data_IF_570370887705
#
_entry.id   IF_570370887705
#
_cell.length_a   1.000
_cell.length_b   1.000
_cell.length_c   1.000
_cell.angle_alpha   90.00
_cell.angle_beta   90.00
_cell.angle_gamma   90.00
#
_symmetry.space_group_name_H-M   'P 1'
#
loop_
_entity.id
_entity.type
_entity.pdbx_description
1 polymer ?
#
# COMPACT_ATOMS: atom_id res chain seq x y z
N UNK A 1 16.40 -24.01 0.09
CA UNK A 1 15.98 -23.75 1.02
C UNK A 1 15.41 -23.98 2.35
N UNK A 2 15.21 -23.35 3.63
CA UNK A 2 14.95 -24.10 5.02
C UNK A 2 13.67 -23.04 5.48
N UNK A 3 12.59 -24.10 5.77
CA UNK A 3 11.46 -23.44 6.58
C UNK A 3 11.60 -23.39 7.80
N UNK A 4 11.40 -22.39 8.29
CA UNK A 4 11.81 -22.03 9.97
C UNK A 4 10.23 -22.09 10.70
N UNK A 5 9.10 -22.28 10.17
CA UNK A 5 7.97 -22.11 10.00
C UNK A 5 7.50 -21.68 10.84
N UNK A 6 6.89 -22.72 12.36
CA UNK A 6 6.21 -22.67 13.00
C UNK A 6 6.81 -21.82 14.46
N UNK A 7 7.86 -22.39 14.79
CA UNK A 7 8.24 -22.22 15.77
C UNK A 7 9.82 -20.79 15.71
N UNK A 8 9.79 -20.39 14.74
CA UNK A 8 11.02 -19.18 14.23
C UNK A 8 12.37 -19.71 15.15
N UNK A 9 12.53 -20.52 15.50
CA UNK A 9 13.64 -20.90 16.32
C UNK A 9 14.92 -20.40 15.95
N UNK A 10 14.91 -20.34 14.85
CA UNK A 10 16.49 -20.60 13.82
C UNK A 10 16.87 -19.18 13.61
N UNK A 11 15.26 -18.25 13.14
CA UNK A 11 15.60 -16.76 13.19
C UNK A 11 15.79 -16.02 14.53
N UNK A 12 15.23 -16.56 15.62
CA UNK A 12 15.51 -16.26 17.34
C UNK A 12 17.14 -16.41 17.39
N UNK A 13 17.85 -17.81 17.15
CA UNK A 13 18.80 -17.91 17.56
C UNK A 13 19.81 -17.36 16.89
N UNK A 14 19.73 -16.78 15.33
CA UNK A 14 20.44 -15.75 14.66
C UNK A 14 20.17 -14.49 14.84
N UNK A 15 19.11 -14.02 15.64
CA UNK A 15 19.19 -12.94 16.35
C UNK A 15 18.73 -11.78 15.09
N UNK A 16 17.60 -12.49 14.39
CA UNK A 16 17.27 -12.21 12.40
C UNK A 16 16.48 -10.40 13.04
N UNK A 17 16.36 -9.77 12.54
CA UNK A 17 15.97 -8.28 12.63
C UNK A 17 14.97 -7.57 11.79
N UNK A 18 15.87 -8.01 10.78
CA UNK A 18 15.02 -7.56 9.50
C UNK A 18 15.20 -8.69 8.25
N UNK A 19 14.66 -8.26 7.23
CA UNK A 19 14.42 -8.89 6.58
C UNK A 19 15.02 -8.48 4.67
N UNK A 20 15.96 -8.69 4.19
CA UNK A 20 17.16 -9.62 4.61
C UNK A 20 17.61 -9.54 5.38
N UNK A 21 18.32 -10.15 6.28
CA UNK A 21 19.32 -10.33 7.23
C UNK A 21 20.54 -11.26 6.73
N UNK A 22 21.57 -10.76 6.75
CA UNK A 22 23.06 -11.81 6.15
C UNK A 22 23.63 -12.31 7.66
N UNK A 23 24.18 -13.76 7.18
CA UNK A 23 25.06 -14.11 7.85
C UNK A 23 26.11 -14.88 6.94
N UNK A 24 27.41 -14.26 7.34
CA UNK A 24 28.20 -15.32 6.48
C UNK A 24 29.70 -16.18 7.64
N UNK A 25 29.52 -17.50 7.44
CA UNK A 25 30.06 -18.05 8.43
C UNK A 25 31.76 -18.95 7.47
N UNK A 26 32.28 -18.95 8.07
CA UNK A 26 34.02 -19.36 7.06
C UNK A 26 33.59 -20.78 7.56
N UNK A 27 34.86 -21.34 7.09
CA UNK A 27 34.89 -23.21 6.78
C UNK A 27 34.90 -23.81 8.07
N UNK A 28 35.16 -23.13 9.40
CA UNK A 28 35.02 -23.94 10.71
C UNK A 28 33.89 -23.23 11.43
N UNK A 29 32.39 -22.77 10.91
CA UNK A 29 31.36 -22.22 11.00
C UNK A 29 31.50 -21.03 12.20
N UNK A 30 32.64 -20.43 11.93
CA UNK A 30 32.60 -19.57 12.58
C UNK A 30 31.84 -17.91 11.60
N UNK A 31 30.87 -17.41 12.51
CA UNK A 31 29.97 -15.98 12.20
C UNK A 31 31.24 -15.21 11.82
N UNK A 32 31.58 -14.71 10.57
CA UNK A 32 32.64 -13.66 10.36
C UNK A 32 31.92 -12.14 10.13
N UNK A 33 30.93 -12.08 9.42
CA UNK A 33 29.75 -11.05 9.01
C UNK A 33 28.21 -11.40 9.46
N UNK A 34 27.69 -10.28 9.96
CA UNK A 34 26.12 -10.02 10.07
C UNK A 34 26.12 -8.72 9.59
N UNK A 35 24.82 -8.77 8.84
CA UNK A 35 24.26 -6.90 8.65
C UNK A 35 23.01 -7.06 7.34
N UNK A 36 23.53 -6.24 6.58
CA UNK A 36 22.90 -5.88 5.20
C UNK A 36 23.68 -6.47 4.29
N UNK A 37 23.23 -6.76 3.22
CA UNK A 37 23.41 -7.50 1.66
C UNK A 37 24.68 -6.15 1.19
N UNK A 38 24.14 -5.16 0.87
CA UNK A 38 24.83 -3.88 0.83
C UNK A 38 23.99 -2.72 1.47
N UNK A 39 24.71 -1.57 0.82
CA UNK A 39 24.04 0.14 1.44
C UNK A 39 23.31 0.74 0.91
N UNK A 40 22.62 -0.32 -0.31
CA UNK A 40 21.85 0.59 -1.06
C UNK A 40 20.21 0.24 -0.45
N UNK A 41 19.36 1.16 -0.45
CA UNK A 41 18.44 1.65 0.20
C UNK A 41 17.26 0.98 -0.92
N UNK A 42 17.61 1.10 -1.91
CA UNK A 42 16.46 1.23 -3.32
C UNK A 42 17.26 0.21 -3.99
N UNK A 43 16.17 -0.58 -4.87
CA UNK A 43 16.64 -1.60 -6.16
C UNK A 43 16.82 -0.82 -7.09
N UNK A 44 18.22 0.22 -7.10
CA UNK A 44 18.97 0.63 -7.85
C UNK A 44 20.45 0.39 -7.94
N UNK A 45 20.86 -0.51 -8.43
CA UNK A 45 22.42 -0.53 -8.30
C UNK A 45 23.62 0.60 -8.16
N UNK A 46 22.85 1.74 -9.10
CA UNK A 46 23.34 3.08 -8.89
C UNK A 46 23.98 3.65 -7.79
N UNK A 47 22.87 3.53 -6.52
CA UNK A 47 23.24 3.78 -5.56
C UNK A 47 23.65 2.87 -4.24
N UNK A 48 24.36 1.79 -5.02
CA UNK A 48 25.67 0.94 -4.09
C UNK A 48 26.48 1.59 -4.05
N UNK A 49 27.49 1.62 -2.61
CA UNK A 49 28.26 2.02 -2.23
C UNK A 49 29.37 1.19 -2.04
N UNK A 50 28.63 0.46 -1.35
CA UNK A 50 29.91 -0.58 -0.17
C UNK A 50 28.52 -1.73 -0.81
N UNK A 51 29.25 -3.35 -0.83
CA UNK A 51 29.01 -4.28 -1.14
C UNK A 51 28.99 -5.23 -0.01
N UNK A 52 28.81 -4.97 1.40
CA UNK A 52 29.42 -5.36 2.44
C UNK A 52 29.48 -6.85 2.34
N UNK A 53 28.39 -7.33 1.95
CA UNK A 53 28.23 -9.06 2.02
C UNK A 53 29.27 -9.15 1.22
N UNK A 54 29.42 -8.86 0.14
CA UNK A 54 30.16 -9.13 -0.77
C UNK A 54 31.63 -8.78 -0.94
N UNK A 55 31.86 -7.79 -0.03
CA UNK A 55 33.28 -7.81 0.91
C UNK A 55 34.20 -8.82 1.68
N UNK A 56 33.06 -9.18 2.37
CA UNK A 56 32.98 -10.61 3.58
C UNK A 56 33.78 -11.57 2.60
N UNK A 57 32.64 -12.15 2.13
CA UNK A 57 32.60 -13.54 1.53
C UNK A 57 34.06 -13.03 0.59
N UNK A 58 34.96 -12.34 -0.06
CA UNK A 58 35.98 -12.19 -0.58
C UNK A 58 36.85 -12.05 0.02
N UNK A 59 36.50 -11.75 1.65
CA UNK A 59 38.27 -11.90 2.50
C UNK A 59 38.51 -12.93 2.85
N UNK A 60 37.10 -13.75 3.31
CA UNK A 60 37.23 -15.23 3.48
C UNK A 60 37.61 -15.84 2.99
N UNK A 61 37.20 -16.06 1.17
CA UNK A 61 37.87 -16.92 0.60
C UNK A 61 39.29 -16.60 0.48
N UNK A 62 39.34 -15.25 0.53
CA UNK A 62 41.44 -14.38 0.33
C UNK A 62 42.18 -15.23 1.36
N UNK A 63 41.37 -15.75 2.91
CA UNK A 63 41.91 -16.14 3.61
C UNK A 63 42.35 -14.93 4.49
N UNK A 64 41.91 -13.85 4.71
CA UNK A 64 42.17 -12.49 4.45
C UNK A 64 40.92 -12.19 5.92
N UNK A 65 41.26 -11.29 7.09
CA UNK A 65 40.45 -10.79 8.21
C UNK A 65 39.16 -9.83 7.48
N UNK A 66 37.62 -10.03 8.19
CA UNK A 66 36.83 -9.62 7.56
C UNK A 66 37.12 -8.22 8.33
N UNK A 67 37.10 -6.92 7.29
CA UNK A 67 37.00 -5.73 8.54
C UNK A 67 36.05 -4.89 8.39
N UNK A 68 34.65 -5.02 7.84
CA UNK A 68 33.44 -4.96 8.85
C UNK A 68 32.80 -6.09 8.84
N UNK A 69 32.78 -6.47 9.97
CA UNK A 69 32.07 -7.59 10.46
C UNK A 69 30.66 -7.80 10.93
N UNK A 70 30.06 -6.65 11.18
CA UNK A 70 28.64 -6.27 11.37
C UNK A 70 28.32 -4.73 11.00
N UNK A 71 27.49 -5.06 10.32
CA UNK A 71 26.29 -3.98 9.88
C UNK A 71 25.04 -3.78 10.00
N UNK A 72 24.08 -2.56 10.24
CA UNK A 72 22.70 -2.91 10.45
C UNK A 72 22.15 -3.27 9.36
N UNK A 73 20.84 -4.35 9.43
CA UNK A 73 20.35 -4.62 8.33
C UNK A 73 19.65 -3.89 8.02
N UNK A 74 19.70 -3.85 6.58
CA UNK A 74 18.41 -2.65 5.87
C UNK A 74 17.31 -4.11 5.25
N UNK A 75 15.98 -3.75 5.35
CA UNK A 75 14.61 -4.17 5.07
C UNK A 75 13.72 -3.86 5.76
N UNK A 76 12.75 -4.82 5.11
CA UNK A 76 12.04 -4.53 5.98
C UNK A 76 11.96 -5.40 7.72
N UNK A 77 11.11 -5.15 8.67
CA UNK A 77 11.21 -6.05 9.97
C UNK A 77 11.06 -7.61 10.16
N UNK A 78 12.11 -8.10 10.89
CA UNK A 78 11.58 -9.76 10.72
C UNK A 78 9.49 -9.67 11.58
N UNK A 79 8.52 -10.71 10.85
CA UNK A 79 7.46 -10.99 11.16
C UNK A 79 7.51 -12.21 12.23
N UNK A 80 7.56 -11.34 13.33
CA UNK A 80 7.34 -12.64 14.00
C UNK A 80 5.67 -13.51 14.77
N UNK A 81 5.95 -14.49 14.88
CA UNK A 81 4.34 -14.76 15.38
C UNK A 81 3.89 -13.96 16.49
N UNK A 82 4.33 -13.90 17.32
CA UNK A 82 3.55 -13.16 18.54
C UNK A 82 2.78 -11.93 17.95
N UNK A 83 3.41 -11.54 16.84
CA UNK A 83 2.66 -9.96 16.28
C UNK A 83 1.73 -10.36 15.48
N UNK A 84 1.57 -11.29 15.47
CA UNK A 84 0.22 -11.73 14.72
C UNK A 84 -1.24 -11.37 15.48
N UNK A 85 -1.32 -11.84 16.84
CA UNK A 85 -1.83 -11.03 17.25
C UNK A 85 -2.99 -9.82 16.93
N UNK A 86 -1.47 -8.92 17.12
CA UNK A 86 -1.90 -7.60 16.76
C UNK A 86 -2.46 -7.22 15.94
N UNK A 87 -1.90 -7.73 14.94
CA UNK A 87 -2.27 -7.53 13.36
C UNK A 87 -3.80 -8.19 13.33
N UNK A 88 -4.09 -9.25 13.92
CA UNK A 88 -5.48 -9.78 13.88
C UNK A 88 -6.54 -8.96 14.57
N UNK A 89 -5.81 -8.51 15.45
CA UNK A 89 -6.92 -7.53 16.70
C UNK A 89 -7.04 -6.00 15.61
N UNK A 90 -5.88 -5.86 14.80
CA UNK A 90 -6.14 -4.54 13.62
C UNK A 90 -7.11 -4.39 12.91
N UNK A 91 -7.23 -6.11 11.96
CA UNK A 91 -7.97 -6.41 11.16
C UNK A 91 -9.68 -6.68 12.18
N UNK A 92 -9.55 -7.09 13.19
CA UNK A 92 -11.16 -7.27 13.26
C UNK A 92 -11.71 -5.78 14.12
N UNK A 93 -10.79 -4.59 14.43
CA UNK A 93 -10.90 -3.19 14.53
C UNK A 93 -11.46 -2.79 13.44
N UNK A 94 -10.77 -3.15 12.15
CA UNK A 94 -11.23 -2.38 10.75
C UNK A 94 -13.22 -3.11 10.61
N UNK A 95 -13.15 -4.19 10.62
CA UNK A 95 -14.39 -4.94 10.73
C UNK A 95 -15.77 -4.53 11.56
N UNK A 96 -15.14 -3.69 12.59
CA UNK A 96 -16.21 -3.19 13.09
C UNK A 96 -16.44 -2.03 13.57
N UNK A 97 -15.56 -1.43 11.95
CA UNK A 97 -15.63 0.07 11.88
C UNK A 97 -16.85 0.37 11.23
N UNK A 98 -17.37 1.34 11.35
CA UNK A 98 -19.13 1.84 11.03
C UNK A 98 -18.75 2.63 9.23
N UNK A 99 -19.39 2.31 8.51
CA UNK A 99 -19.08 3.33 7.26
C UNK A 99 -20.24 4.44 6.87
N UNK A 100 -19.97 4.91 6.95
CA UNK A 100 -21.54 6.06 6.10
C UNK A 100 -20.62 6.58 5.14
N UNK A 101 -21.50 6.78 3.56
CA UNK A 101 -21.84 6.85 2.38
C UNK A 101 -22.32 8.30 2.55
N UNK A 102 -22.25 9.57 2.00
CA UNK A 102 -22.52 10.44 1.35
C UNK A 102 -22.61 10.66 0.06
N UNK A 103 -24.04 11.78 0.09
CA UNK A 103 -24.17 12.10 -1.10
C UNK A 103 -22.96 12.94 -2.00
N UNK A 104 -22.54 12.84 -3.15
CA UNK A 104 -21.47 13.54 -3.73
C UNK A 104 -21.90 14.20 -5.23
N UNK A 105 -22.08 15.23 -5.35
CA UNK A 105 -22.43 15.85 -7.02
C UNK A 105 -21.28 15.70 -7.60
N UNK A 106 -21.59 16.34 -9.03
CA UNK A 106 -20.23 16.42 -9.98
C UNK A 106 -19.29 17.12 -9.56
N UNK A 107 -19.24 18.30 -8.76
CA UNK A 107 -18.27 19.41 -8.50
C UNK A 107 -17.67 18.11 -7.69
N UNK A 108 -18.14 17.78 -5.96
CA UNK A 108 -17.25 17.12 -5.61
C UNK A 108 -16.81 16.00 -6.08
N UNK A 109 -17.05 15.57 -7.07
CA UNK A 109 -16.18 14.46 -7.97
C UNK A 109 -15.15 15.10 -8.61
N UNK A 110 -15.02 16.21 -9.14
CA UNK A 110 -14.22 16.76 -9.94
C UNK A 110 -13.21 17.46 -8.77
N UNK A 111 -13.82 18.50 -7.85
CA UNK A 111 -12.16 18.13 -6.66
C UNK A 111 -11.74 16.81 -5.98
N UNK A 112 -12.73 15.65 -5.72
CA UNK A 112 -11.82 14.72 -5.71
C UNK A 112 -10.87 14.23 -6.73
N UNK A 113 -11.27 14.56 -7.94
CA UNK A 113 -10.12 14.02 -9.07
C UNK A 113 -9.12 14.75 -9.38
N UNK A 114 -9.24 16.27 -8.87
CA UNK A 114 -8.58 17.10 -8.62
C UNK A 114 -7.24 17.28 -7.57
N UNK A 115 -7.53 16.50 -6.79
CA UNK A 115 -6.16 15.94 -5.66
C UNK A 115 -5.62 16.75 -5.27
N UNK A 116 -6.48 17.79 -4.30
CA UNK A 116 -5.35 19.10 -3.56
C UNK A 116 -4.21 18.35 -2.25
N UNK A 117 -4.69 17.14 -2.21
CA UNK A 117 -3.97 16.45 -0.96
C UNK A 117 -2.61 16.33 -1.75
N UNK A 118 -1.72 15.70 -0.55
CA UNK A 118 -0.05 15.23 -0.40
C UNK A 118 -0.34 13.67 -1.14
N UNK A 119 -1.52 13.16 -0.87
CA UNK A 119 -2.15 11.92 -0.94
C UNK A 119 -1.87 11.30 -2.24
N UNK A 120 -1.66 9.65 -2.74
CA UNK A 120 -2.08 9.47 -3.72
C UNK A 120 -3.76 8.78 -3.44
N UNK A 121 -4.69 8.88 -4.21
CA UNK A 121 -5.91 8.70 -4.01
C UNK A 121 -6.61 7.53 -5.08
N UNK A 122 -6.75 6.78 -4.83
CA UNK A 122 -7.28 5.30 -5.45
C UNK A 122 -9.64 5.66 -5.50
N UNK A 123 -9.71 5.99 -6.65
CA UNK A 123 -11.34 6.22 -6.99
C UNK A 123 -11.09 5.09 -7.45
N UNK A 124 -12.22 4.36 -7.08
CA UNK A 124 -13.06 3.26 -7.56
C UNK A 124 -14.83 3.30 -7.66
N UNK A 125 -14.99 2.82 -9.21
CA UNK A 125 -16.67 3.58 -9.45
C UNK A 125 -17.04 2.14 -9.62
N UNK A 126 -18.32 2.02 -8.99
CA UNK A 126 -19.23 0.80 -8.47
C UNK A 126 -20.21 0.63 -7.72
N UNK A 127 -21.28 -0.47 -7.78
CA UNK A 127 -22.77 -0.52 -7.28
C UNK A 127 -22.61 -2.23 -6.90
N UNK A 128 -23.77 -2.14 -5.75
CA UNK A 128 -24.50 -2.85 -5.31
C UNK A 128 -24.47 -4.28 -6.31
N UNK A 129 -25.55 -3.92 -7.38
CA UNK A 129 -25.78 -4.97 -8.57
C UNK A 129 -24.91 -4.97 -9.50
N UNK A 130 -23.55 -4.81 -9.68
CA UNK A 130 -22.24 -4.75 -10.20
C UNK A 130 -21.67 -5.94 -9.55
N UNK A 131 -22.17 -7.72 -10.12
CA UNK A 131 -21.50 -8.33 -9.79
C UNK A 131 -19.78 -8.43 -9.91
N UNK A 132 -19.10 -8.08 -11.11
CA UNK A 132 -17.78 -7.63 -11.52
C UNK A 132 -17.39 -7.00 -10.32
N UNK A 133 -17.78 -5.59 -9.37
CA UNK A 133 -17.55 -4.95 -8.56
C UNK A 133 -17.43 -5.22 -7.44
N UNK A 134 -18.56 -6.03 -7.16
CA UNK A 134 -18.34 -7.40 -5.99
C UNK A 134 -17.36 -7.95 -5.84
N UNK A 135 -16.83 -8.66 -6.65
CA UNK A 135 -15.70 -10.00 -6.84
C UNK A 135 -14.35 -9.12 -6.37
N UNK A 136 -14.02 -7.99 -6.97
CA UNK A 136 -13.12 -6.87 -6.44
C UNK A 136 -13.25 -6.33 -5.18
N UNK A 137 -13.74 -6.10 -4.58
CA UNK A 137 -13.63 -5.41 -3.55
C UNK A 137 -12.95 -5.78 -2.45
N UNK A 138 -12.50 -6.81 -1.96
CA UNK A 138 -11.86 -7.46 -1.09
C UNK A 138 -10.45 -7.11 -1.52
N UNK A 139 -9.92 -7.08 -2.81
CA UNK A 139 -8.43 -6.62 -3.28
C UNK A 139 -8.25 -5.17 -3.34
N UNK A 140 -9.21 -4.46 -3.48
CA UNK A 140 -9.60 -2.61 -3.24
C UNK A 140 -9.33 -2.68 -1.65
N UNK A 141 -9.77 -3.30 -0.69
CA UNK A 141 -9.89 -3.06 0.61
C UNK A 141 -8.18 -3.61 0.86
N UNK A 142 -7.80 -4.76 0.35
CA UNK A 142 -6.82 -5.01 0.53
C UNK A 142 -5.16 -3.59 0.47
N UNK A 143 -5.57 -3.73 -0.66
CA UNK A 143 -4.66 -2.22 -1.02
C UNK A 143 -4.70 -1.38 -0.03
N UNK A 144 -5.56 -0.56 0.20
CA UNK A 144 -5.92 0.09 1.09
C UNK A 144 -5.46 0.40 2.58
N UNK A 145 -5.35 -1.26 2.58
CA UNK A 145 -4.87 -1.98 4.38
C UNK A 145 -3.09 -1.54 3.93
N UNK A 146 -2.68 -2.20 3.14
CA UNK A 146 -1.21 -2.73 2.22
C UNK A 146 -0.24 -1.17 2.34
N UNK A 147 -1.40 0.30 2.05
CA UNK A 147 -0.66 1.33 1.85
C UNK A 147 -1.24 2.36 3.24
N UNK A 148 -2.00 1.80 4.10
CA UNK A 148 -2.85 2.62 5.27
C UNK A 148 -1.81 3.75 5.53
N UNK A 149 -0.41 2.96 5.93
CA UNK A 149 0.71 3.93 6.69
C UNK A 149 1.22 4.69 5.84
N UNK A 150 1.13 4.69 4.59
CA UNK A 150 1.39 5.79 3.27
C UNK A 150 0.70 6.69 2.97
N UNK A 151 1.24 7.94 2.22
CA UNK A 151 0.40 9.00 1.93
C UNK A 151 -0.46 8.45 0.74
N UNK A 152 -1.38 7.63 0.93
CA UNK A 152 -2.33 7.11 0.14
C UNK A 152 -3.84 6.94 0.88
N UNK A 153 -4.93 7.23 0.28
CA UNK A 153 -6.00 6.54 0.26
C UNK A 153 -7.33 5.68 -0.50
N UNK A 154 -7.89 4.95 -0.19
CA UNK A 154 -8.96 4.42 -0.95
C UNK A 154 -10.38 5.69 -0.87
N UNK A 155 -10.75 6.04 -2.32
CA UNK A 155 -12.36 6.58 -2.19
C UNK A 155 -13.03 5.33 -3.22
N UNK A 156 -14.45 5.63 -2.66
CA UNK A 156 -15.00 4.72 -3.05
C UNK A 156 -16.57 5.39 -3.92
N UNK A 157 -16.92 5.44 -4.89
CA UNK A 157 -18.12 5.99 -5.66
C UNK A 157 -18.99 5.33 -6.38
N UNK A 158 -20.08 5.22 -5.24
CA UNK A 158 -21.33 4.64 -5.73
C UNK A 158 -21.91 4.61 -6.97
N UNK A 159 -22.60 4.07 -7.87
CA UNK A 159 -23.69 4.44 -8.66
C UNK A 159 -24.94 3.60 -8.46
N UNK A 160 -25.54 3.21 -6.95
CA UNK A 160 -26.67 2.98 -6.73
C UNK A 160 -27.96 4.18 -6.32
N UNK A 161 -28.92 3.75 -6.56
CA UNK A 161 -30.44 4.75 -5.95
C UNK A 161 -30.22 5.47 -5.22
N UNK A 162 -30.32 6.44 -4.62
CA UNK A 162 -30.34 6.79 -3.33
C UNK A 162 -31.17 6.34 -2.51
N UNK A 163 -32.17 5.94 -2.67
CA UNK A 163 -33.07 4.93 -2.05
C UNK A 163 -31.91 3.49 -1.27
N UNK A 164 -31.52 3.07 -2.12
CA UNK A 164 -30.27 1.85 -1.73
C UNK A 164 -29.05 2.58 -1.02
N UNK A 165 -29.05 3.57 -0.48
CA UNK A 165 -27.51 4.31 0.24
C UNK A 165 -27.73 3.20 1.24
N UNK A 166 -28.16 2.60 2.34
CA UNK A 166 -28.55 2.10 3.24
C UNK A 166 -27.77 0.64 2.93
N UNK A 167 -27.84 -0.09 1.92
CA UNK A 167 -27.35 -1.34 1.27
C UNK A 167 -26.20 -0.89 0.96
N UNK A 168 -25.74 -0.15 0.57
CA UNK A 168 -24.10 0.29 0.15
C UNK A 168 -23.25 0.49 1.12
N UNK A 169 -24.08 1.04 2.22
CA UNK A 169 -23.36 1.24 3.54
C UNK A 169 -23.27 -0.43 4.03
N UNK A 170 -24.20 -1.23 4.12
CA UNK A 170 -24.32 -2.52 4.68
C UNK A 170 -22.96 -3.21 3.76
N UNK A 171 -22.71 -3.15 2.77
CA UNK A 171 -22.19 -3.87 1.44
C UNK A 171 -20.80 -3.79 2.03
N UNK A 172 -20.51 -1.82 2.28
CA UNK A 172 -19.10 -1.51 2.67
C UNK A 172 -18.64 -2.17 4.27
N UNK A 173 -19.78 -2.19 4.61
CA UNK A 173 -18.99 -2.60 5.99
C UNK A 173 -18.91 -4.04 6.37
N UNK A 174 -19.59 -5.04 5.50
CA UNK A 174 -19.31 -5.91 5.19
C UNK A 174 -18.05 -6.29 4.55
N UNK A 175 -17.62 -5.45 3.86
CA UNK A 175 -16.32 -6.08 3.24
C UNK A 175 -15.00 -5.44 4.09
N UNK A 176 -15.73 -4.82 5.63
CA UNK A 176 -14.44 -4.15 6.14
C UNK A 176 -13.99 -2.80 5.49
N UNK A 177 -14.64 -1.99 4.90
CA UNK A 177 -14.05 -1.11 4.10
C UNK A 177 -14.00 0.23 4.78
N UNK A 178 -14.30 0.14 6.21
CA UNK A 178 -14.54 1.36 7.20
C UNK A 178 -13.25 1.74 7.24
N UNK A 179 -12.68 3.08 7.81
CA UNK A 179 -11.43 4.09 7.78
C UNK A 179 -10.46 3.66 8.84
N UNK A 180 -9.46 4.01 8.64
CA UNK A 180 -8.45 4.04 9.83
C UNK A 180 -8.30 5.15 10.62
N UNK A 181 -8.34 5.36 11.88
CA UNK A 181 -8.05 6.33 12.61
C UNK A 181 -6.99 7.64 12.15
N UNK A 182 -5.77 6.67 11.42
CA UNK A 182 -4.88 8.24 10.39
C UNK A 182 -5.76 8.25 9.28
N UNK A 183 -6.62 8.25 8.50
CA UNK A 183 -7.39 8.38 7.19
C UNK A 183 -8.37 9.43 8.08
N UNK A 184 -9.53 8.87 8.78
CA UNK A 184 -10.13 10.25 9.88
C UNK A 184 -10.01 11.23 9.99
N UNK A 185 -8.41 10.77 10.80
CA UNK A 185 -8.04 12.53 11.10
C UNK A 185 -7.69 13.23 9.67
N UNK A 186 -6.83 12.49 8.88
CA UNK A 186 -6.65 13.63 7.51
C UNK A 186 -7.92 14.13 6.52
N UNK A 187 -9.06 13.27 6.82
CA UNK A 187 -10.36 14.10 5.87
C UNK A 187 -10.96 14.67 7.31
N UNK A 188 -10.91 15.01 8.07
CA UNK A 188 -11.44 15.95 8.92
C UNK A 188 -10.48 17.42 8.64
N UNK A 189 -9.15 17.71 8.38
CA UNK A 189 -8.45 18.57 7.99
C UNK A 189 -8.72 18.72 6.23
N UNK A 190 -9.47 17.98 5.82
CA UNK A 190 -9.99 18.40 4.66
C UNK A 190 -11.45 18.55 4.60
N UNK A 191 -12.07 19.24 5.75
CA UNK A 191 -13.53 19.10 5.77
C UNK A 191 -14.61 18.05 5.70
N UNK A 192 -13.36 16.98 5.46
CA UNK A 192 -14.32 15.61 4.75
C UNK A 192 -14.67 14.83 5.69
N UNK A 193 -15.83 13.93 5.80
CA UNK A 193 -15.85 13.27 6.99
C UNK A 193 -15.88 11.13 6.34
N UNK A 194 -15.92 10.93 5.38
CA UNK A 194 -16.01 9.57 4.76
C UNK A 194 -15.15 9.68 3.39
N UNK A 195 -14.95 8.78 2.88
CA UNK A 195 -14.55 8.12 1.45
C UNK A 195 -15.35 7.52 0.64
N UNK A 196 -16.44 7.56 1.04
CA UNK A 196 -17.60 6.75 0.57
C UNK A 196 -18.25 7.31 0.12
N UNK A 197 -18.63 7.52 -1.67
CA UNK A 197 -19.50 8.30 -1.86
C UNK A 197 -20.87 7.57 -2.56
N UNK A 198 -22.02 8.43 -2.70
CA UNK A 198 -23.08 7.59 -3.50
C UNK A 198 -23.45 8.94 -4.99
N UNK A 199 -23.34 8.95 -6.31
CA UNK A 199 -23.75 9.71 -7.03
C UNK A 199 -24.52 9.74 -8.11
N UNK A 200 -25.44 10.50 -7.71
CA UNK A 200 -27.29 10.24 -8.25
C UNK A 200 -27.30 10.33 -9.43
N UNK A 201 -26.16 11.35 -10.28
CA UNK A 201 -26.27 11.61 -11.69
C UNK A 201 -26.13 10.32 -12.63
N UNK A 202 -26.24 11.03 -13.72
CA UNK A 202 -25.56 9.95 -15.23
C UNK A 202 -24.55 9.65 -14.61
N UNK A 203 -24.18 8.60 -15.74
CA UNK A 203 -22.89 7.60 -15.87
C UNK A 203 -21.89 8.72 -17.03
N UNK A 204 -22.81 9.67 -17.68
CA UNK A 204 -21.69 10.48 -18.46
C UNK A 204 -21.53 11.82 -17.53
N UNK A 205 -22.49 12.17 -16.80
CA UNK A 205 -21.61 13.00 -15.89
C UNK A 205 -20.96 12.87 -14.95
N UNK A 206 -20.36 11.63 -14.43
CA UNK A 206 -19.56 10.80 -13.77
C UNK A 206 -18.46 10.91 -14.72
N UNK A 207 -18.45 10.44 -15.94
CA UNK A 207 -16.94 10.48 -16.62
C UNK A 207 -16.57 11.42 -17.10
N UNK A 208 -17.26 12.65 -17.38
CA UNK A 208 -16.94 13.93 -17.55
C UNK A 208 -15.82 14.50 -16.29
N UNK A 209 -16.35 14.16 -15.14
CA UNK A 209 -15.44 14.67 -13.77
C UNK A 209 -14.88 14.02 -13.37
N UNK A 210 -14.91 12.72 -13.61
CA UNK A 210 -14.13 11.63 -12.83
C UNK A 210 -12.82 11.55 -13.85
N UNK A 211 -12.86 11.37 -14.83
CA UNK A 211 -12.18 10.55 -15.95
C UNK A 211 -12.86 10.60 -17.50
N UNK A 212 -12.46 11.61 -18.09
CA UNK A 212 -12.95 11.11 -19.96
C UNK A 212 -12.30 10.23 -20.39
N UNK A 213 -11.93 9.80 -19.99
CA UNK A 213 -11.14 8.20 -21.09
C UNK A 213 -11.64 7.16 -20.15
N UNK A 214 -12.88 7.69 -19.68
CA UNK A 214 -13.91 6.35 -18.57
C UNK A 214 -14.83 5.85 -19.63
N UNK A 215 -14.42 4.41 -20.41
CA UNK A 215 -15.17 3.58 -21.40
C UNK A 215 -17.04 3.27 -20.87
N UNK A 216 -17.03 3.71 -19.63
CA UNK A 216 -18.65 3.69 -19.50
C UNK A 216 -18.81 2.50 -18.59
N UNK A 217 -18.36 1.22 -18.82
CA UNK A 217 -18.78 0.19 -17.43
C UNK A 217 -17.90 0.25 -16.49
N UNK A 218 -18.87 -0.52 -15.45
CA UNK A 218 -17.83 -0.56 -14.25
C UNK A 218 -17.60 -2.25 -13.61
N UNK A 219 -16.76 -2.08 -12.77
CA UNK A 219 -16.23 -1.21 -12.30
C UNK A 219 -15.27 -0.86 -13.30
N UNK A 220 -14.32 0.62 -12.34
CA UNK A 220 -13.74 1.54 -12.84
C UNK A 220 -12.83 2.25 -11.72
N UNK A 221 -11.45 2.16 -11.84
CA UNK A 221 -10.58 2.38 -10.73
C UNK A 221 -9.79 3.16 -11.48
N UNK A 222 -9.50 4.02 -11.17
CA UNK A 222 -8.08 5.20 -11.15
C UNK A 222 -7.37 5.32 -10.14
N UNK A 223 -6.21 5.65 -10.60
CA UNK A 223 -4.87 6.25 -9.11
C UNK A 223 -4.89 7.44 -9.50
N UNK A 224 -5.15 8.05 -8.78
CA UNK A 224 -4.64 10.08 -8.76
C UNK A 224 -3.45 10.42 -8.19
N UNK A 225 -2.47 11.13 -8.76
CA UNK A 225 -1.62 11.49 -7.69
C UNK A 225 -1.67 12.81 -7.03
N UNK A 226 -1.31 13.49 -6.22
CA UNK A 226 -1.02 14.76 -6.23
C UNK A 226 -0.85 15.68 -7.06
N UNK A 227 -1.95 16.56 -7.02
CA UNK A 227 -1.85 17.86 -8.01
C UNK A 227 -3.05 17.10 -9.56
N UNK A 228 -3.56 15.87 -9.48
CA UNK A 228 -4.31 15.46 -10.16
C UNK A 228 -4.34 14.82 -11.41
N UNK A 229 -2.77 14.10 -11.45
CA UNK A 229 -2.64 13.20 -12.81
C UNK A 229 -2.93 12.07 -12.09
N UNK A 230 -3.65 11.36 -13.07
CA UNK A 230 -3.75 9.78 -13.45
C UNK A 230 -2.90 9.17 -14.09
N UNK A 231 -2.14 8.30 -12.98
CA UNK A 231 -0.89 7.49 -12.86
C UNK A 231 -1.69 5.97 -13.03
N UNK A 232 -2.75 5.72 -12.72
CA UNK A 232 -2.85 4.18 -13.25
C UNK A 232 -4.98 4.33 -13.29
N UNK A 233 -5.30 3.16 -14.72
CA UNK A 233 -6.39 3.28 -14.94
C UNK A 233 -6.82 1.71 -15.27
N UNK A 234 -8.04 1.73 -14.58
CA UNK A 234 -8.34 0.27 -15.10
C UNK A 234 -10.05 -0.04 -15.12
N UNK A 235 -10.37 -0.88 -16.50
CA UNK A 235 -11.97 -0.99 -16.03
C UNK A 235 -12.28 -2.29 -16.22
N UNK A 236 -13.12 -2.40 -15.55
CA UNK A 236 -13.00 -4.44 -15.24
C UNK A 236 -12.62 -4.90 -13.82
N UNK A 237 -12.65 -6.10 -13.49
CA UNK A 237 -11.71 -6.44 -12.41
C UNK A 237 -10.80 -6.30 -12.38
N UNK A 238 -9.83 -5.24 -11.01
CA UNK A 238 -9.40 -4.75 -10.92
C UNK A 238 -7.56 -5.89 -11.03
N UNK A 239 -6.72 -5.54 -11.83
CA UNK A 239 -5.41 -6.41 -11.77
C UNK A 239 -4.86 -5.85 -10.25
N UNK A 240 -4.69 -6.69 -9.19
CA UNK A 240 -4.40 -5.99 -7.78
C UNK A 240 -2.50 -5.94 -7.71
N UNK A 241 -1.49 -6.82 -8.40
CA UNK A 241 -0.82 -6.84 -8.38
C UNK A 241 -0.07 -5.53 -9.70
N UNK A 242 -0.45 -5.18 -10.74
CA UNK A 242 -0.30 -4.24 -11.18
C UNK A 242 -1.00 -2.74 -10.65
N UNK A 243 -2.15 -2.63 -9.76
CA UNK A 243 -2.53 -1.54 -9.16
C UNK A 243 -1.39 -1.37 -8.08
N UNK A 244 -0.95 -1.98 -7.23
CA UNK A 244 -0.04 -2.14 -6.50
C UNK A 244 1.21 -1.84 -6.88
N UNK A 245 1.60 -2.03 -8.37
CA UNK A 245 2.93 -1.86 -8.61
C UNK A 245 3.05 -0.67 -9.30
N UNK A 246 2.03 0.19 -9.58
CA UNK A 246 1.96 1.32 -10.29
C UNK A 246 1.81 2.73 -9.16
N UNK A 247 1.44 2.10 -8.12
CA UNK A 247 0.97 2.92 -6.99
C UNK A 247 2.49 2.77 -6.27
N UNK A 248 3.51 1.74 -6.04
CA UNK A 248 4.94 1.82 -5.56
C UNK A 248 5.64 2.51 -6.39
N UNK A 249 5.82 2.18 -7.57
CA UNK A 249 6.61 3.22 -8.73
C UNK A 249 6.62 4.47 -8.17
N UNK A 250 5.48 4.69 -7.91
CA UNK A 250 5.36 6.77 -7.85
C UNK A 250 5.46 6.78 -6.94
N UNK A 251 5.09 6.24 -5.69
CA UNK A 251 5.35 6.93 -4.31
C UNK A 251 6.84 6.19 -3.79
N UNK A 252 7.60 5.13 -4.37
CA UNK A 252 8.64 5.06 -4.03
C UNK A 252 8.21 3.14 -3.31
N UNK A 253 9.09 2.25 -3.11
CA UNK A 253 8.82 0.50 -2.76
C UNK A 253 9.30 0.93 -1.44
N UNK A 254 9.96 2.07 -0.89
CA UNK A 254 10.19 1.98 0.41
C UNK A 254 9.78 3.73 1.27
N UNK A 255 9.32 3.47 2.10
CA UNK A 255 8.66 4.83 2.98
C UNK A 255 9.64 5.71 3.17
N UNK A 256 10.00 6.45 3.12
CA UNK A 256 10.77 7.61 3.49
C UNK A 256 10.24 8.84 3.81
N UNK A 257 9.59 8.98 5.29
CA UNK A 257 9.46 10.49 5.63
C UNK A 257 9.83 12.04 5.05
N UNK A 258 9.72 12.47 4.17
CA UNK A 258 10.37 13.53 3.73
C UNK A 258 10.53 13.27 2.35
N UNK A 259 10.67 12.27 1.43
CA UNK A 259 11.42 12.02 0.23
C UNK A 259 10.51 12.69 -0.75
N UNK A 260 9.02 12.71 -0.57
CA UNK A 260 7.89 13.59 -1.40
C UNK A 260 7.94 14.70 -2.05
N UNK A 261 8.97 15.90 -1.09
CA UNK A 261 9.61 17.01 -1.67
C UNK A 261 10.65 17.11 -2.42
N UNK A 262 11.36 16.07 -2.95
CA UNK A 262 12.27 16.07 -3.49
C UNK A 262 11.94 15.87 -5.32
N UNK A 263 10.79 14.82 -5.37
CA UNK A 263 10.54 14.39 -6.59
C UNK A 263 9.17 16.05 -7.37
N UNK A 264 9.10 16.78 -6.36
CA UNK A 264 8.67 17.92 -7.33
C UNK A 264 9.38 19.22 -7.90
N UNK A 265 10.40 19.13 -8.47
CA UNK A 265 11.25 19.78 -8.33
C UNK A 265 12.14 19.48 -9.25
N UNK A 266 11.55 18.89 -10.32
CA UNK A 266 12.17 18.75 -11.53
C UNK A 266 11.02 18.97 -12.70
#
# INVERSE_FOLDING_TARGET
YLYDGDTQAVARAYGCLATPHVFVFDKNLKLRYQGRFDDSRFYDDSTVKSKDCQNAVDAILAGKPVELELTKPMGCSTKWREKKALHDAKHETWAKTPVTVELIDKAGIADLRANKSTKYRMINVWATWCAPCVKEFPDLVEISRKFDMRDFELVTITMDDPKDKAKAEAFLFKQAAGLSKKVENTLKKEGRTTNSYLFAGSADDLAAALDKDMPGPIPHTIVVAPGGEIVYRHTGIIDRAAAENAILDKMNRFYSPGAVKASAKK
#
